data_IF_157870449100
#
_entry.id   IF_157870449100
#
_cell.length_a   1.000
_cell.length_b   1.000
_cell.length_c   1.000
_cell.angle_alpha   90.00
_cell.angle_beta   90.00
_cell.angle_gamma   90.00
#
_symmetry.space_group_name_H-M   'P 1'
#
loop_
_entity.id
_entity.type
_entity.pdbx_description
1 polymer ?
#
# COMPACT_ATOMS: atom_id res chain seq x y z
N UNK A 1 0.97 -15.04 -13.18
CA UNK A 1 0.90 -14.19 -11.93
C UNK A 1 1.47 -14.94 -11.25
N UNK A 2 1.71 -13.85 -9.78
CA UNK A 2 1.62 -15.16 -8.61
C UNK A 2 0.58 -14.41 -7.48
N UNK A 3 -0.25 -15.46 -6.86
CA UNK A 3 -0.69 -15.47 -5.98
C UNK A 3 -0.88 -16.57 -4.47
N UNK A 4 -0.26 -15.74 -3.30
CA UNK A 4 -0.36 -16.43 -2.27
C UNK A 4 -1.50 -16.77 -1.43
N UNK A 5 -1.69 -17.65 -0.89
CA UNK A 5 -3.23 -18.11 -0.38
C UNK A 5 -2.61 -18.85 1.13
N UNK A 6 -3.57 -18.34 2.02
CA UNK A 6 -3.41 -18.69 3.68
C UNK A 6 -4.17 -20.08 3.72
N UNK A 7 -3.64 -21.41 4.12
CA UNK A 7 -4.35 -22.07 4.14
C UNK A 7 -4.13 -23.29 5.41
N UNK A 8 -5.11 -23.65 5.92
CA UNK A 8 -5.29 -24.74 7.16
C UNK A 8 -3.99 -25.77 6.95
N UNK A 9 -4.33 -26.52 8.32
CA UNK A 9 -3.67 -28.01 8.28
C UNK A 9 -3.98 -29.00 7.35
N UNK A 10 -5.18 -29.01 7.34
CA UNK A 10 -5.50 -29.44 5.60
C UNK A 10 -5.60 -28.68 4.48
N UNK A 11 -4.13 -27.59 4.30
CA UNK A 11 -4.20 -27.54 2.12
C UNK A 11 -5.66 -26.34 2.20
N UNK A 12 -6.86 -26.37 3.27
CA UNK A 12 -7.98 -25.75 2.78
C UNK A 12 -7.58 -24.16 2.91
N UNK A 13 -8.43 -22.81 2.13
CA UNK A 13 -8.38 -21.50 2.54
C UNK A 13 -8.97 -21.43 3.50
N UNK A 14 -8.35 -20.70 4.61
CA UNK A 14 -8.33 -20.21 6.18
C UNK A 14 -8.46 -19.03 6.17
N UNK A 15 -8.78 -18.51 7.35
CA UNK A 15 -8.65 -16.96 7.87
C UNK A 15 -7.26 -16.32 8.27
N UNK A 16 -6.98 -15.20 8.08
CA UNK A 16 -5.50 -15.06 8.05
C UNK A 16 -4.78 -15.54 9.25
N UNK A 17 -6.24 -15.11 10.87
CA UNK A 17 -5.06 -15.57 12.11
C UNK A 17 -5.56 -16.72 12.22
N UNK A 18 -6.18 -17.91 11.56
CA UNK A 18 -6.12 -19.36 11.58
C UNK A 18 -5.29 -20.04 11.08
N UNK A 19 -4.73 -19.42 9.61
CA UNK A 19 -3.96 -19.67 9.13
C UNK A 19 -2.58 -20.56 9.58
N UNK A 20 -1.96 -21.54 8.68
CA UNK A 20 -1.09 -22.82 9.42
C UNK A 20 0.19 -22.57 7.99
N UNK A 21 -0.47 -22.33 7.46
CA UNK A 21 0.37 -22.01 5.99
C UNK A 21 0.16 -20.74 4.87
N UNK A 22 1.58 -20.65 4.02
CA UNK A 22 0.84 -19.85 2.33
C UNK A 22 1.29 -20.61 1.54
N UNK A 23 0.26 -21.00 0.76
CA UNK A 23 0.31 -21.79 -0.12
C UNK A 23 0.84 -20.63 -1.81
N UNK A 24 1.85 -20.63 -2.52
CA UNK A 24 2.68 -19.74 -3.46
C UNK A 24 1.71 -20.85 -5.16
N UNK A 25 0.72 -19.94 -5.59
CA UNK A 25 0.31 -20.47 -6.92
C UNK A 25 0.82 -19.68 -8.10
N UNK A 26 1.25 -19.88 -8.89
CA UNK A 26 1.80 -19.20 -10.39
C UNK A 26 0.80 -19.61 -11.76
N UNK A 27 0.58 -18.79 -11.98
CA UNK A 27 -0.44 -18.95 -13.71
C UNK A 27 -1.29 -17.98 -13.80
N UNK A 28 -2.09 -18.53 -14.82
CA UNK A 28 -3.40 -18.08 -15.43
C UNK A 28 -4.82 -18.20 -15.06
N UNK A 29 -5.90 -17.54 -15.24
CA UNK A 29 -6.75 -18.28 -14.80
C UNK A 29 -7.40 -19.52 -15.50
N UNK A 30 -7.54 -20.70 -14.98
CA UNK A 30 -7.87 -22.49 -15.33
C UNK A 30 -6.61 -23.00 -15.59
N UNK A 31 -5.37 -22.19 -15.23
CA UNK A 31 -4.25 -22.79 -14.88
C UNK A 31 -3.35 -22.34 -14.26
N UNK A 32 -3.77 -23.29 -12.90
CA UNK A 32 -2.94 -22.82 -11.71
C UNK A 32 -1.82 -24.15 -11.18
N UNK A 33 -0.69 -23.35 -11.09
CA UNK A 33 0.18 -24.66 -10.55
C UNK A 33 0.42 -24.11 -8.80
N UNK A 34 0.58 -25.02 -8.17
CA UNK A 34 1.32 -24.32 -7.10
C UNK A 34 3.08 -24.70 -7.02
N UNK A 35 3.50 -23.61 -6.70
CA UNK A 35 5.08 -23.51 -6.75
C UNK A 35 5.94 -23.90 -5.27
N UNK A 36 5.04 -23.46 -4.07
CA UNK A 36 5.82 -23.24 -3.11
C UNK A 36 4.77 -23.34 -2.21
N UNK A 37 5.17 -24.16 -0.87
CA UNK A 37 4.63 -24.01 0.36
C UNK A 37 5.08 -23.79 1.78
N UNK A 38 4.97 -22.55 2.45
CA UNK A 38 5.50 -22.00 3.50
C UNK A 38 4.63 -22.29 4.50
N UNK A 39 5.06 -23.04 5.62
CA UNK A 39 4.36 -23.46 6.75
C UNK A 39 5.09 -22.23 7.66
N UNK A 40 3.67 -21.15 8.30
CA UNK A 40 3.74 -19.90 8.80
C UNK A 40 2.43 -20.47 9.78
N UNK A 41 2.94 -20.50 11.34
CA UNK A 41 1.78 -20.45 12.39
C UNK A 41 1.38 -19.43 12.65
N UNK A 42 0.12 -18.66 12.25
CA UNK A 42 -0.17 -17.92 12.90
C UNK A 42 -1.48 -18.00 14.02
N UNK A 43 -1.56 -19.27 14.05
CA UNK A 43 -2.31 -19.84 15.30
C UNK A 43 -1.79 -19.20 16.64
N UNK A 44 -2.10 -18.77 17.32
CA UNK A 44 -1.90 -18.31 18.55
C UNK A 44 -1.18 -17.18 18.68
N UNK A 45 -0.55 -16.45 17.87
CA UNK A 45 -0.41 -15.05 16.99
C UNK A 45 -0.54 -13.86 18.70
N UNK A 46 -1.45 -14.37 19.28
CA UNK A 46 -2.65 -13.39 20.13
C UNK A 46 -3.13 -12.39 18.87
N UNK A 47 -4.59 -11.62 19.40
CA UNK A 47 -4.95 -10.70 18.74
C UNK A 47 -4.20 -9.12 18.69
N UNK A 48 -2.80 -9.36 18.33
CA UNK A 48 -2.21 -8.40 18.75
C UNK A 48 -1.27 -8.15 16.87
N UNK A 49 -1.16 -7.20 16.73
CA UNK A 49 -0.63 -7.09 15.37
C UNK A 49 1.38 -6.63 15.46
N UNK A 50 1.43 -6.86 16.54
CA UNK A 50 2.94 -7.14 16.44
C UNK A 50 3.27 -8.33 16.14
N UNK A 51 2.44 -9.49 16.71
CA UNK A 51 3.00 -10.89 16.42
C UNK A 51 2.93 -11.35 15.03
N UNK A 52 1.58 -10.80 14.80
CA UNK A 52 0.98 -10.84 13.18
C UNK A 52 1.90 -10.09 12.11
N UNK A 53 2.83 -9.23 12.38
CA UNK A 53 4.09 -8.53 11.73
C UNK A 53 5.49 -9.50 11.83
N UNK A 54 5.67 -10.12 12.88
CA UNK A 54 6.78 -10.54 13.14
C UNK A 54 6.50 -11.77 12.33
N UNK A 55 5.73 -13.01 12.50
CA UNK A 55 5.23 -13.98 11.87
C UNK A 55 5.01 -13.75 9.97
N UNK A 56 4.90 -12.70 9.91
CA UNK A 56 4.57 -12.24 8.46
C UNK A 56 6.13 -11.72 7.74
N UNK A 57 6.89 -10.96 8.54
CA UNK A 57 7.95 -10.16 7.93
C UNK A 57 8.76 -11.00 6.97
N UNK A 58 9.13 -12.41 7.45
CA UNK A 58 10.01 -13.48 6.64
C UNK A 58 9.37 -13.90 5.03
N UNK A 59 8.32 -13.48 4.96
CA UNK A 59 6.94 -13.87 3.72
C UNK A 59 7.75 -13.37 2.14
N UNK A 60 7.77 -12.09 2.58
CA UNK A 60 8.41 -11.46 1.44
C UNK A 60 9.41 -12.11 0.85
N UNK A 61 10.79 -12.60 0.91
CA UNK A 61 11.54 -12.57 0.75
C UNK A 61 11.69 -14.36 0.23
N UNK A 62 10.66 -14.86 1.18
CA UNK A 62 10.47 -16.43 0.49
C UNK A 62 9.28 -16.56 -0.84
N UNK A 63 8.43 -15.32 -1.12
CA UNK A 63 7.27 -14.83 -1.85
C UNK A 63 7.85 -14.82 -3.21
N UNK A 64 8.72 -14.69 -3.36
CA UNK A 64 8.94 -14.59 -5.10
C UNK A 64 8.28 -12.60 -5.51
N UNK A 65 8.36 -12.16 -5.04
CA UNK A 65 7.68 -10.66 -4.86
C UNK A 65 6.63 -11.25 -5.32
N UNK A 66 5.65 -11.36 -4.63
CA UNK A 66 4.26 -11.80 -4.42
C UNK A 66 3.52 -10.62 -3.83
N UNK A 67 2.46 -10.11 -4.47
CA UNK A 67 1.37 -8.67 -4.63
C UNK A 67 0.20 -8.68 -4.12
N UNK A 68 -0.37 -10.34 -3.93
CA UNK A 68 -1.10 -10.75 -4.00
C UNK A 68 -1.86 -12.02 -2.84
N UNK A 69 -2.00 -11.60 -1.81
CA UNK A 69 -2.39 -12.69 -1.05
C UNK A 69 -4.35 -12.82 -0.65
N UNK A 70 -4.53 -13.81 -0.65
CA UNK A 70 -5.65 -14.59 -0.36
C UNK A 70 -5.84 -15.49 1.44
N UNK A 71 -7.07 -14.63 1.77
CA UNK A 71 -7.45 -15.44 3.24
C UNK A 71 -9.36 -15.51 3.06
N UNK A 72 -9.85 -16.53 3.11
CA UNK A 72 -11.37 -16.61 3.78
C UNK A 72 -12.15 -15.00 4.77
N UNK A 73 -10.97 -14.88 5.16
CA UNK A 73 -11.34 -13.54 6.30
C UNK A 73 -10.57 -12.88 6.52
N UNK A 74 -10.05 -11.62 6.51
CA UNK A 74 -8.76 -10.97 6.93
C UNK A 74 -9.59 -9.70 7.86
N UNK A 75 -9.08 -9.51 9.16
CA UNK A 75 -9.26 -7.81 9.63
C UNK A 75 -8.86 -7.05 9.00
N UNK A 76 -9.70 -6.07 9.05
CA UNK A 76 -9.46 -4.39 8.15
C UNK A 76 -7.92 -3.71 8.54
N UNK A 77 -7.68 -4.49 10.08
CA UNK A 77 -6.05 -3.77 10.08
C UNK A 77 -4.77 -4.64 9.36
N UNK A 78 -5.61 -5.88 9.08
CA UNK A 78 -4.22 -6.79 8.89
C UNK A 78 -3.98 -6.35 7.54
N UNK A 79 -5.42 -6.08 6.94
CA UNK A 79 -5.51 -5.84 4.85
C UNK A 79 -4.49 -4.13 4.97
N UNK A 80 -4.85 -3.60 5.36
CA UNK A 80 -3.74 -1.93 5.73
C UNK A 80 -2.76 -2.52 5.90
N UNK A 81 -1.81 -3.31 7.10
CA UNK A 81 -0.53 -3.56 7.12
C UNK A 81 0.07 -4.53 5.95
N UNK A 82 -0.88 -5.27 5.27
CA UNK A 82 -0.23 -6.19 3.96
C UNK A 82 -0.02 -4.77 2.83
N UNK A 83 -0.69 -3.74 2.94
CA UNK A 83 -0.58 -2.81 1.90
C UNK A 83 0.28 -1.92 2.27
N UNK A 84 0.20 -1.09 3.33
CA UNK A 84 1.41 -0.57 3.55
C UNK A 84 2.91 -0.96 4.37
N UNK A 85 3.00 -2.35 4.60
CA UNK A 85 4.48 -2.83 5.07
C UNK A 85 5.12 -3.82 4.16
N UNK A 86 4.31 -4.57 3.15
CA UNK A 86 4.67 -5.06 1.58
C UNK A 86 4.30 -4.90 0.92
N UNK A 87 3.38 -3.77 0.36
CA UNK A 87 3.12 -2.97 -0.64
C UNK A 87 2.10 -3.99 -1.59
N UNK A 88 1.41 -5.05 -0.47
CA UNK A 88 0.49 -6.01 -0.96
C UNK A 88 -0.51 -5.84 -0.95
N UNK A 89 -1.46 -6.81 -1.89
CA UNK A 89 -2.98 -6.56 -1.78
C UNK A 89 -3.84 -8.23 -1.07
N UNK A 90 -4.30 -7.98 0.12
CA UNK A 90 -5.02 -8.77 0.84
C UNK A 90 -6.95 -9.00 0.58
N UNK A 91 -6.90 -10.07 -0.20
CA UNK A 91 -8.13 -10.45 -0.80
C UNK A 91 -8.41 -11.09 0.49
N UNK A 92 -9.98 -10.64 0.96
CA UNK A 92 -10.48 -11.70 1.73
C UNK A 92 -12.18 -12.57 0.77
N UNK A 93 -11.88 -13.53 0.19
CA UNK A 93 -12.89 -14.26 -0.39
C UNK A 93 -13.30 -15.21 0.05
N UNK A 94 -14.26 -15.82 0.51
CA UNK A 94 -14.97 -17.57 0.75
C UNK A 94 -15.05 -17.77 0.06
N UNK A 95 -14.90 -18.98 -0.08
CA UNK A 95 -15.40 -20.33 -0.95
C UNK A 95 -13.87 -21.75 -1.50
N UNK A 96 -13.89 -21.89 -2.67
CA UNK A 96 -13.15 -22.97 -3.07
C UNK A 96 -11.53 -22.70 -3.58
N UNK A 97 -10.69 -23.26 -3.79
CA UNK A 97 -9.37 -22.86 -4.10
C UNK A 97 -9.50 -22.14 -5.56
N UNK A 98 -9.76 -23.11 -6.29
CA UNK A 98 -9.89 -22.91 -7.92
C UNK A 98 -10.21 -21.51 -8.25
N UNK A 99 -11.77 -21.84 -7.98
CA UNK A 99 -12.57 -20.95 -8.52
C UNK A 99 -12.08 -18.93 -8.20
N UNK A 100 -11.67 -18.98 -7.25
CA UNK A 100 -11.33 -17.96 -5.84
C UNK A 100 -10.26 -17.40 -6.90
N UNK A 101 -8.82 -18.04 -7.15
CA UNK A 101 -8.08 -17.96 -8.05
C UNK A 101 -8.49 -17.14 -9.47
N UNK A 102 -9.20 -17.80 -10.23
CA UNK A 102 -9.75 -17.17 -11.52
C UNK A 102 -10.46 -16.16 -11.23
N UNK A 103 -11.10 -15.78 -10.10
CA UNK A 103 -12.26 -14.48 -9.63
C UNK A 103 -10.98 -13.33 -9.53
N UNK A 104 -9.87 -13.64 -8.88
CA UNK A 104 -9.05 -12.58 -8.30
C UNK A 104 -8.20 -12.13 -9.34
N UNK A 105 -7.62 -13.24 -10.22
CA UNK A 105 -6.57 -13.40 -11.75
C UNK A 105 -7.95 -11.73 -12.58
N UNK A 106 -8.92 -12.31 -12.58
CA UNK A 106 -9.72 -11.04 -13.53
C UNK A 106 -9.56 -10.13 -12.96
N UNK A 107 -10.02 -9.81 -11.24
CA UNK A 107 -10.12 -8.49 -11.19
C UNK A 107 -8.82 -7.91 -11.06
N UNK A 108 -7.68 -8.25 -10.79
CA UNK A 108 -6.31 -8.23 -10.86
C UNK A 108 -5.75 -7.45 -12.51
N UNK A 109 -6.64 -7.93 -13.26
CA UNK A 109 -6.07 -7.90 -14.71
C UNK A 109 -7.43 -7.10 -15.16
N UNK A 110 -8.24 -6.78 -14.65
CA UNK A 110 -9.60 -5.35 -14.76
C UNK A 110 -8.57 -3.73 -13.95
N UNK A 111 -8.10 -4.32 -12.78
CA UNK A 111 -7.67 -3.29 -12.06
C UNK A 111 -6.28 -2.47 -12.73
N UNK A 112 -5.73 -3.75 -13.37
CA UNK A 112 -4.54 -3.12 -14.46
C UNK A 112 -4.34 -2.89 -15.21
N UNK A 113 -5.29 -2.67 -16.41
CA UNK A 113 -6.47 -2.24 -17.81
C UNK A 113 -7.12 -0.92 -17.12
N UNK A 114 -7.39 -0.46 -16.10
CA UNK A 114 -8.16 0.73 -15.59
C UNK A 114 -7.33 1.29 -15.08
N UNK A 115 -6.11 0.77 -14.56
CA UNK A 115 -4.79 2.02 -13.88
C UNK A 115 -4.49 2.91 -15.60
N UNK A 116 -4.67 4.23 -15.55
CA UNK A 116 -4.02 5.32 -16.72
C UNK A 116 -2.59 4.76 -16.46
N UNK A 117 -1.96 4.70 -17.32
CA UNK A 117 -0.45 5.01 -17.37
C UNK A 117 -0.02 6.38 -16.79
N UNK A 118 0.08 6.80 -15.60
CA UNK A 118 0.95 8.14 -14.97
C UNK A 118 1.22 8.67 -16.20
N UNK A 119 0.86 10.22 -16.34
CA UNK A 119 1.31 10.72 -17.33
C UNK A 119 2.61 11.35 -17.15
N UNK A 120 3.77 10.89 -17.76
CA UNK A 120 5.24 11.24 -17.78
C UNK A 120 4.94 12.66 -17.78
N UNK A 121 5.51 13.27 -16.17
CA UNK A 121 6.00 14.94 -16.69
C UNK A 121 7.02 14.96 -17.21
N UNK A 122 6.84 16.00 -18.30
CA UNK A 122 7.49 16.37 -19.48
C UNK A 122 8.63 16.68 -18.83
N UNK A 123 9.89 16.53 -18.59
CA UNK A 123 11.12 17.42 -18.03
C UNK A 123 11.37 18.47 -19.00
N UNK A 124 11.62 19.49 -17.66
CA UNK A 124 12.17 21.09 -18.11
C UNK A 124 12.48 21.36 -19.14
N UNK A 125 12.25 22.75 -19.21
CA UNK A 125 13.45 23.45 -19.73
C UNK A 125 13.70 24.61 -19.13
N UNK A 126 15.25 25.09 -18.78
CA UNK A 126 15.65 25.88 -18.35
C UNK A 126 15.32 27.44 -18.84
N UNK A 127 15.38 28.63 -18.76
CA UNK A 127 16.11 30.05 -18.82
C UNK A 127 15.31 30.56 -19.95
N UNK A 128 15.36 32.05 -20.04
CA UNK A 128 15.90 33.03 -20.15
C UNK A 128 14.71 34.65 -20.00
N UNK A 129 15.32 35.18 -19.22
CA UNK A 129 15.44 36.70 -19.52
C UNK A 129 14.77 38.11 -19.92
N UNK A 130 14.25 38.88 -19.74
CA UNK A 130 14.19 40.09 -20.18
C UNK A 130 12.59 40.54 -20.54
N UNK A 131 11.76 41.63 -19.82
CA UNK A 131 12.04 42.87 -20.14
C UNK A 131 10.04 43.45 -19.99
N UNK A 132 9.92 44.57 -19.67
CA UNK A 132 9.88 45.99 -19.30
C UNK A 132 8.84 46.37 -18.70
N UNK A 133 8.67 47.33 -18.01
CA UNK A 133 8.86 48.41 -17.59
C UNK A 133 7.70 49.20 -16.42
N UNK A 134 8.03 50.12 -15.31
CA UNK A 134 8.57 51.22 -15.36
C UNK A 134 6.65 52.05 -14.67
N UNK A 135 6.84 52.63 -13.71
CA UNK A 135 7.18 53.49 -13.07
C UNK A 135 7.49 53.87 -11.67
N UNK A 136 8.73 55.12 -11.46
CA UNK A 136 8.57 56.39 -11.30
C UNK A 136 8.37 56.93 -9.81
N UNK A 137 9.82 57.21 -9.16
CA UNK A 137 9.69 58.50 -8.81
C UNK A 137 9.52 58.42 -6.80
N UNK A 138 10.32 58.66 -6.21
CA UNK A 138 10.40 59.55 -5.04
C UNK A 138 11.60 59.16 -3.93
N UNK A 139 12.62 60.20 -3.84
CA UNK A 139 13.60 59.97 -2.75
C UNK A 139 14.06 60.27 -1.55
N UNK A 140 14.63 59.96 -0.66
CA UNK A 140 15.58 60.27 0.40
C UNK A 140 14.59 59.66 1.88
N UNK A 141 15.06 59.25 2.78
CA UNK A 141 15.85 59.72 3.82
C UNK A 141 16.29 58.60 4.52
N UNK A 142 17.88 58.74 4.65
CA UNK A 142 18.90 58.65 5.35
C UNK A 142 18.90 58.46 6.49
N UNK A 143 19.41 57.06 7.42
CA UNK A 143 19.26 57.03 9.09
C UNK A 143 20.30 56.08 9.72
N UNK A 144 21.32 56.59 9.92
CA UNK A 144 22.56 55.62 10.79
C UNK A 144 22.16 55.66 12.48
N UNK A 145 21.70 54.32 12.83
CA UNK A 145 22.29 54.66 14.40
C UNK A 145 22.63 52.93 14.46
N UNK A 146 23.65 52.08 14.90
CA UNK A 146 24.62 51.90 16.52
C UNK A 146 23.39 50.65 17.27
N UNK A 147 23.56 49.90 17.47
CA UNK A 147 23.24 49.26 19.08
C UNK A 147 22.78 48.32 19.26
N UNK A 148 23.72 47.59 19.67
CA UNK A 148 23.34 46.14 21.21
C UNK A 148 22.29 45.38 21.34
N UNK A 149 22.88 44.13 21.38
CA UNK A 149 22.11 42.84 22.30
C UNK A 149 20.75 42.72 21.59
N UNK A 150 20.69 40.97 21.50
CA UNK A 150 19.94 40.15 22.22
C UNK A 150 20.18 38.89 21.49
N UNK A 151 21.07 37.55 22.21
CA UNK A 151 20.75 36.33 22.03
C UNK A 151 18.85 35.94 21.90
N UNK A 152 18.75 34.82 21.50
CA UNK A 152 18.82 33.77 21.52
C UNK A 152 18.36 32.97 20.92
N UNK A 153 19.63 31.13 20.66
CA UNK A 153 18.38 29.92 20.84
C UNK A 153 17.36 30.29 19.79
N UNK A 154 17.62 28.62 18.61
CA UNK A 154 16.87 27.67 17.47
C UNK A 154 16.04 28.23 16.62
N UNK A 155 17.48 27.99 15.69
CA UNK A 155 17.71 27.58 13.97
C UNK A 155 17.36 26.36 14.51
N UNK A 156 15.44 26.04 14.46
CA UNK A 156 14.92 25.48 13.38
C UNK A 156 13.31 25.28 13.78
N UNK A 157 12.85 26.11 12.37
CA UNK A 157 10.91 26.14 12.50
C UNK A 157 10.90 24.55 11.88
N UNK A 158 9.58 24.37 13.00
CA UNK A 158 8.28 23.58 12.80
C UNK A 158 7.86 22.84 11.39
N UNK A 159 6.79 21.61 11.49
CA UNK A 159 6.53 20.80 11.08
C UNK A 159 5.87 21.16 9.42
N UNK A 160 5.96 19.97 8.47
CA UNK A 160 5.65 19.98 7.18
C UNK A 160 4.21 19.83 7.77
N UNK A 161 3.23 20.93 7.33
CA UNK A 161 1.77 20.42 7.59
C UNK A 161 1.05 18.86 7.05
N UNK A 162 0.46 18.99 7.92
CA UNK A 162 -0.45 17.21 7.89
C UNK A 162 -0.99 17.60 6.40
N UNK A 163 -1.39 17.26 5.11
CA UNK A 163 -2.37 17.71 4.29
C UNK A 163 -3.58 16.40 4.59
N UNK A 164 -4.62 16.51 5.16
CA UNK A 164 -5.52 16.08 5.24
C UNK A 164 -5.86 15.52 3.50
N UNK A 165 -5.31 14.88 3.22
CA UNK A 165 -6.70 14.50 2.06
C UNK A 165 -6.58 13.00 2.54
N UNK A 166 -7.92 13.02 3.44
CA UNK A 166 -9.11 12.24 3.14
C UNK A 166 -9.50 11.23 2.31
N UNK A 167 -8.81 10.33 1.44
CA UNK A 167 -8.98 9.31 0.89
C UNK A 167 -9.89 8.46 1.22
N UNK A 168 -11.27 8.93 1.83
CA UNK A 168 -12.32 7.91 2.19
C UNK A 168 -12.73 6.83 1.11
N UNK A 169 -11.98 6.19 1.10
CA UNK A 169 -12.39 4.58 0.05
C UNK A 169 -13.53 4.13 0.74
N UNK A 170 -14.50 4.31 1.31
CA UNK A 170 -15.51 3.41 1.79
C UNK A 170 -15.16 2.04 1.01
N UNK A 171 -14.72 0.87 1.94
CA UNK A 171 -14.50 0.04 1.96
C UNK A 171 -15.94 -0.60 1.77
N UNK A 172 -16.69 -0.50 0.93
CA UNK A 172 -17.80 -1.44 0.78
C UNK A 172 -17.89 -2.47 -0.17
N UNK A 173 -17.50 -3.54 -0.05
CA UNK A 173 -17.51 -5.26 -1.25
C UNK A 173 -18.51 -4.68 -1.70
N UNK A 174 -18.32 -5.05 -2.98
CA UNK A 174 -19.70 -4.42 -3.92
C UNK A 174 -20.01 -6.48 -4.11
N UNK A 175 -20.82 -6.90 -3.60
CA UNK A 175 -20.80 -8.39 -4.14
C UNK A 175 -21.88 -8.28 -4.02
N UNK A 176 -23.05 -8.70 -5.17
CA UNK A 176 -24.66 -9.01 -4.31
C UNK A 176 -24.48 -10.15 -3.45
N UNK A 177 -25.38 -10.02 -2.31
CA UNK A 177 -25.44 -11.50 -1.23
C UNK A 177 -26.17 -12.73 -2.35
N UNK A 178 -25.36 -13.49 -2.97
CA UNK A 178 -25.67 -14.59 -3.51
C UNK A 178 -26.66 -15.41 -2.40
N UNK A 179 -27.96 -15.16 -1.69
CA UNK A 179 -29.11 -15.60 -0.86
C UNK A 179 -28.93 -17.27 -2.25
N UNK A 180 -27.97 -17.70 -0.83
CA UNK A 180 -28.85 -19.45 -1.22
C UNK A 180 -29.65 -19.50 -0.16
#
# INVERSE_FOLDING_TARGET
>A
MHIAVFVDRLGTPAPLLAAHGVRLYQGSPGAWALRREILVSLEGSGTGLASLQAALRPLPEQLENCRIFLATHAPGIAAAFFQEALGARLWAVPGSLPGILDIVARHEATLAAAQPAAPVAPAAPAASCASSSSCVSGPSCSGRSSGGLVDPVARCRRPRRWGRGAIAWTWAPPWPAIRA
#
